data_IF_626507900621
#
_entry.id   IF_626507900621
#
_cell.length_a   1.000
_cell.length_b   1.000
_cell.length_c   1.000
_cell.angle_alpha   90.00
_cell.angle_beta   90.00
_cell.angle_gamma   90.00
#
_symmetry.space_group_name_H-M   'P 1'
#
loop_
_entity.id
_entity.type
_entity.pdbx_description
1 polymer ?
#
# COMPACT_ATOMS: atom_id res chain seq x y z
N UNK A 1 -12.27 17.01 -3.02
CA UNK A 1 -11.14 15.48 -3.23
C UNK A 1 -9.62 16.30 -3.63
N UNK A 2 -9.33 15.40 -3.28
CA UNK A 2 -7.84 15.47 -3.81
C UNK A 2 -7.29 15.37 -4.73
N UNK A 3 -6.73 16.79 -5.90
CA UNK A 3 -6.19 16.36 -7.29
C UNK A 3 -5.22 15.19 -7.72
N UNK A 4 -5.23 15.12 -8.77
CA UNK A 4 -4.14 13.92 -9.10
C UNK A 4 -2.83 13.98 -8.42
N UNK A 5 -2.00 15.81 -8.25
CA UNK A 5 -0.97 15.68 -7.73
C UNK A 5 -1.34 15.09 -6.47
N UNK A 6 -1.62 15.52 -5.43
CA UNK A 6 -1.84 15.64 -4.00
C UNK A 6 -2.10 13.83 -4.02
N UNK A 7 -3.16 12.92 -4.60
CA UNK A 7 -2.88 11.64 -4.35
C UNK A 7 -1.54 10.85 -4.49
N UNK A 8 -1.25 11.29 -5.81
CA UNK A 8 0.26 10.79 -6.06
C UNK A 8 1.43 10.98 -4.98
N UNK A 9 1.18 12.41 -4.17
CA UNK A 9 2.13 12.68 -3.14
C UNK A 9 1.85 11.66 -2.06
N UNK A 10 0.53 11.45 -1.96
CA UNK A 10 0.10 10.70 -0.87
C UNK A 10 0.93 9.07 -1.13
N UNK A 11 0.64 8.66 -2.26
CA UNK A 11 1.63 7.37 -2.66
C UNK A 11 2.97 7.22 -2.31
N UNK A 12 3.71 8.27 -2.52
CA UNK A 12 5.18 8.48 -2.21
C UNK A 12 5.44 8.07 -1.39
N UNK A 13 4.49 8.91 0.09
CA UNK A 13 4.56 9.27 1.39
C UNK A 13 3.78 8.19 2.06
N UNK A 14 3.11 7.21 1.46
CA UNK A 14 3.15 5.48 1.64
C UNK A 14 4.10 4.80 1.70
N UNK A 15 4.92 4.80 0.59
CA UNK A 15 6.42 4.24 0.04
C UNK A 15 7.02 5.01 1.49
N UNK A 16 8.01 5.58 1.23
CA UNK A 16 8.83 6.43 2.28
C UNK A 16 8.61 5.93 3.83
N UNK A 17 7.48 6.20 4.48
CA UNK A 17 6.81 5.35 5.61
C UNK A 17 7.28 4.10 5.89
N UNK A 18 6.95 3.59 5.00
CA UNK A 18 6.51 1.99 5.14
C UNK A 18 8.27 1.58 5.00
N UNK A 19 8.50 2.42 4.27
CA UNK A 19 9.97 2.16 4.09
C UNK A 19 10.91 2.48 5.21
N UNK A 20 10.76 3.36 6.15
CA UNK A 20 11.32 4.19 7.00
C UNK A 20 10.80 2.79 8.36
N UNK A 21 9.59 1.90 8.42
CA UNK A 21 9.23 1.79 9.79
C UNK A 21 8.26 2.20 10.26
N UNK A 22 7.95 3.17 9.65
CA UNK A 22 6.67 4.37 10.37
C UNK A 22 5.59 3.84 10.00
N UNK A 23 4.78 2.91 10.73
CA UNK A 23 3.83 2.27 10.65
C UNK A 23 2.53 3.29 11.23
N UNK A 24 3.40 3.91 12.51
CA UNK A 24 2.04 5.37 12.21
C UNK A 24 1.61 5.74 11.71
N UNK A 25 2.64 6.61 10.86
CA UNK A 25 3.08 7.55 9.52
C UNK A 25 1.68 6.53 8.57
N UNK A 26 2.16 5.53 8.30
CA UNK A 26 1.29 4.83 7.03
C UNK A 26 -0.07 4.76 7.80
N UNK A 27 -0.54 4.34 8.56
CA UNK A 27 -1.85 4.46 9.42
C UNK A 27 -2.57 6.13 9.20
N UNK A 28 -1.74 6.88 9.70
CA UNK A 28 -2.05 8.04 9.77
C UNK A 28 -2.68 8.61 7.95
N UNK A 29 -2.34 8.14 6.93
CA UNK A 29 -2.42 8.50 5.40
C UNK A 29 -3.81 7.81 4.88
N UNK A 30 -4.42 6.86 6.26
CA UNK A 30 -5.23 6.13 6.01
C UNK A 30 -7.27 6.85 6.72
N UNK A 31 -8.01 7.06 6.52
CA UNK A 31 -9.30 7.50 6.96
C UNK A 31 -9.80 6.59 7.88
N UNK A 32 -10.32 6.90 8.80
CA UNK A 32 -10.43 5.81 10.57
C UNK A 32 -11.93 4.80 10.19
N UNK A 33 -12.39 4.46 9.19
CA UNK A 33 -13.23 3.35 8.70
C UNK A 33 -12.51 2.87 7.13
N UNK A 34 -11.41 3.13 7.01
CA UNK A 34 -10.49 2.61 5.67
C UNK A 34 -10.78 1.27 5.48
N UNK A 35 -10.20 0.58 4.30
CA UNK A 35 -10.05 -0.71 3.67
C UNK A 35 -8.72 -0.56 3.02
N UNK A 36 -8.08 -1.95 3.38
CA UNK A 36 -7.18 -2.85 3.23
C UNK A 36 -7.64 -4.16 2.32
N UNK A 37 -6.93 -4.63 1.26
CA UNK A 37 -7.73 -5.97 0.48
C UNK A 37 -6.21 -6.40 -0.24
N UNK A 38 -5.39 -7.15 0.73
CA UNK A 38 -4.16 -7.64 0.69
C UNK A 38 -3.53 -9.22 0.77
N UNK A 39 -3.94 -9.83 -0.53
CA UNK A 39 -4.05 -9.50 -2.03
C UNK A 39 -5.48 -9.48 -1.90
N UNK A 40 -5.65 -8.43 -3.29
CA UNK A 40 -7.37 -8.75 -3.90
C UNK A 40 -7.88 -10.24 -3.87
N UNK A 41 -8.95 -10.69 -3.45
CA UNK A 41 -9.93 -11.91 -3.25
C UNK A 41 -9.32 -12.08 -1.91
N UNK A 42 -8.63 -11.42 -1.16
CA UNK A 42 -9.20 -11.85 0.13
C UNK A 42 -9.34 -11.45 1.47
N UNK A 43 -9.29 -11.80 2.79
CA UNK A 43 -10.55 -11.53 3.31
C UNK A 43 -10.02 -9.42 3.59
N UNK A 44 -10.76 -8.75 3.37
CA UNK A 44 -10.55 -7.08 3.47
C UNK A 44 -10.38 -7.03 5.01
N UNK A 45 -9.02 -5.90 5.60
CA UNK A 45 -8.88 -5.43 6.79
C UNK A 45 -9.53 -3.94 6.83
N UNK A 46 -10.40 -4.06 7.85
CA UNK A 46 -11.57 -2.74 8.30
C UNK A 46 -10.74 -2.41 9.44
N UNK A 47 -10.81 -0.54 9.22
CA UNK A 47 -10.44 0.29 10.19
C UNK A 47 -9.23 0.38 9.99
N UNK A 48 -9.00 2.05 10.82
CA UNK A 48 -7.56 2.42 11.08
C UNK A 48 -6.80 1.52 12.31
N UNK A 49 -7.02 1.30 12.97
CA UNK A 49 -6.44 0.23 13.98
C UNK A 49 -6.31 -0.93 13.81
N UNK A 50 -6.87 -1.61 12.95
CA UNK A 50 -6.35 -3.09 11.90
C UNK A 50 -4.98 -2.64 10.88
N UNK A 51 -5.85 -1.71 10.19
CA UNK A 51 -4.65 -1.33 9.37
C UNK A 51 -3.47 -1.10 9.73
N UNK A 52 -3.22 -0.35 10.89
CA UNK A 52 -2.49 0.12 11.61
C UNK A 52 -1.54 -1.14 12.21
N UNK A 53 -2.06 -2.64 12.60
CA UNK A 53 -1.71 -3.44 13.27
C UNK A 53 -0.97 -4.23 11.87
N UNK A 54 -1.74 -3.84 10.69
CA UNK A 54 -1.21 -4.83 9.61
C UNK A 54 0.06 -4.02 9.07
N UNK A 55 0.40 -2.79 8.99
CA UNK A 55 1.26 -2.38 8.97
C UNK A 55 2.00 -2.55 10.03
N UNK A 56 2.43 -2.28 11.07
CA UNK A 56 3.37 -2.81 12.48
C UNK A 56 4.16 -4.26 11.95
N UNK A 57 2.99 -5.22 11.82
CA UNK A 57 3.74 -6.45 11.42
C UNK A 57 4.46 -6.35 9.87
N UNK A 58 4.07 -6.10 8.88
CA UNK A 58 4.38 -6.11 7.48
C UNK A 58 5.98 -5.54 8.04
N UNK A 59 6.40 -3.76 7.86
CA UNK A 59 7.29 -3.45 8.31
C UNK A 59 8.76 -4.12 9.67
N UNK A 60 8.13 -4.55 10.81
CA UNK A 60 8.83 -5.45 11.48
C UNK A 60 9.40 -6.84 10.93
N UNK A 61 8.38 -7.13 10.36
CA UNK A 61 9.03 -8.57 9.00
C UNK A 61 10.48 -8.14 8.41
N UNK A 62 10.78 -6.84 8.11
CA UNK A 62 11.88 -6.04 7.14
C UNK A 62 11.41 -6.12 5.86
N UNK A 63 10.33 -6.29 5.05
CA UNK A 63 10.06 -5.69 3.62
C UNK A 63 9.95 -4.65 3.31
N UNK A 64 10.41 -3.95 2.32
CA UNK A 64 10.71 -2.95 1.47
C UNK A 64 9.92 -2.86 0.19
N UNK A 65 9.68 -1.85 -0.04
CA UNK A 65 8.92 -1.04 -1.30
C UNK A 65 9.95 -0.30 -2.05
N UNK A 66 9.92 -0.73 -3.58
CA UNK A 66 10.91 -0.52 -4.69
C UNK A 66 9.99 0.44 -5.89
N UNK A 67 9.39 1.37 -5.44
CA UNK A 67 8.69 1.91 -6.77
C UNK A 67 9.27 2.14 -8.07
N UNK A 68 8.60 0.86 -9.46
CA UNK A 68 9.22 0.58 -10.26
C UNK A 68 8.70 1.33 -11.84
N UNK A 69 7.66 2.21 -11.43
CA UNK A 69 6.93 3.18 -12.10
C UNK A 69 6.34 4.25 -11.42
N UNK A 70 6.16 5.84 -11.99
CA UNK A 70 5.79 6.61 -11.32
C UNK A 70 4.31 6.36 -11.43
N UNK A 71 3.60 7.30 -10.25
CA UNK A 71 2.36 7.11 -9.81
C UNK A 71 1.14 7.50 -10.52
N UNK A 72 0.40 7.08 -10.99
CA UNK A 72 -0.76 7.19 -11.53
C UNK A 72 -1.74 8.29 -11.11
N UNK A 73 -2.32 9.29 -11.77
CA UNK A 73 -3.83 9.48 -10.71
C UNK A 73 -4.88 9.60 -11.94
N UNK A 74 -6.00 9.44 -11.17
CA UNK A 74 -6.99 9.27 -11.92
C UNK A 74 -7.95 10.62 -12.35
N UNK A 75 -8.94 10.56 -13.27
CA UNK A 75 -9.91 11.89 -12.93
C UNK A 75 -11.06 11.92 -11.85
N UNK A 76 -10.91 11.11 -11.16
CA UNK A 76 -11.69 11.26 -9.83
C UNK A 76 -11.06 11.03 -8.95
N UNK A 77 -11.25 10.09 -7.76
CA UNK A 77 -10.96 9.83 -5.97
C UNK A 77 -9.69 8.60 -6.16
N UNK A 78 -9.52 8.03 -7.12
CA UNK A 78 -8.51 7.08 -7.40
C UNK A 78 -7.00 7.47 -7.96
N UNK A 79 -6.20 6.92 -7.27
CA UNK A 79 -4.65 6.56 -7.77
C UNK A 79 -3.82 5.16 -7.85
N UNK A 80 -3.10 4.81 -8.56
CA UNK A 80 -2.45 3.90 -8.59
C UNK A 80 -0.74 3.71 -8.68
N UNK A 81 -0.21 2.55 -7.53
CA UNK A 81 1.30 2.48 -7.81
C UNK A 81 1.51 1.37 -7.97
N UNK A 82 3.07 1.09 -8.74
CA UNK A 82 3.17 -0.08 -9.31
C UNK A 82 4.78 0.22 -8.32
N UNK A 83 4.99 -1.18 -8.29
CA UNK A 83 6.25 -1.13 -7.09
C UNK A 83 6.69 -3.25 -7.07
N UNK A 84 7.55 -3.18 -6.47
CA UNK A 84 8.47 -4.21 -6.01
C UNK A 84 8.10 -4.28 -4.48
N UNK A 85 7.67 -5.47 -3.99
CA UNK A 85 7.64 -5.66 -2.60
C UNK A 85 8.86 -6.96 -2.35
N UNK A 86 10.17 -6.40 -1.17
CA UNK A 86 11.09 -6.96 -1.05
C UNK A 86 10.89 -7.43 0.13
N UNK A 87 10.54 -8.81 0.22
CA UNK A 87 10.54 -9.60 1.70
C UNK A 87 11.14 -10.81 1.71
N UNK A 88 10.73 -11.69 2.79
CA UNK A 88 11.14 -13.02 3.04
C UNK A 88 9.54 -13.81 3.05
N UNK A 89 9.79 -14.56 1.67
CA UNK A 89 8.49 -15.70 2.27
C UNK A 89 9.02 -16.95 2.35
N UNK A 90 8.86 -18.04 3.52
CA UNK A 90 8.89 -19.11 3.59
C UNK A 90 10.63 -18.89 3.87
N UNK A 91 11.13 -18.36 4.24
CA UNK A 91 12.06 -17.78 4.74
C UNK A 91 13.41 -17.63 3.82
N UNK A 92 13.04 -17.89 2.71
CA UNK A 92 13.76 -17.45 1.65
C UNK A 92 13.39 -15.64 1.13
N UNK A 93 14.38 -14.95 0.37
CA UNK A 93 13.70 -13.88 -0.09
C UNK A 93 12.99 -14.07 -1.30
N UNK A 94 12.26 -13.09 -1.70
CA UNK A 94 11.31 -13.27 -2.78
C UNK A 94 10.79 -11.31 -3.05
N UNK A 95 10.55 -11.18 -3.94
CA UNK A 95 10.51 -10.09 -4.57
C UNK A 95 9.06 -10.31 -5.03
N UNK A 96 8.05 -9.59 -5.09
CA UNK A 96 6.57 -9.38 -5.33
C UNK A 96 6.11 -8.59 -6.24
N UNK A 97 5.62 -8.63 -7.36
CA UNK A 97 5.05 -7.45 -8.22
C UNK A 97 3.77 -6.95 -7.75
N UNK A 98 3.35 -5.59 -7.24
CA UNK A 98 2.32 -5.06 -6.76
C UNK A 98 2.07 -3.56 -8.02
N UNK A 99 0.62 -4.26 -7.95
CA UNK A 99 -0.07 -2.29 -8.57
C UNK A 99 -1.08 -2.53 -7.38
N UNK A 100 -0.78 -1.36 -6.00
CA UNK A 100 -2.12 -0.69 -5.56
C UNK A 100 -2.81 0.23 -6.31
N UNK A 101 -4.45 0.28 -5.79
CA UNK A 101 -5.09 1.24 -6.27
C UNK A 101 -5.79 1.39 -5.18
N UNK A 102 -5.87 2.60 -4.73
CA UNK A 102 -6.15 3.62 -3.85
C UNK A 102 -7.07 4.51 -3.88
N UNK A 103 -7.89 4.69 -3.25
CA UNK A 103 -9.08 5.78 -3.57
C UNK A 103 -9.18 6.37 -2.20
N UNK A 104 -9.40 7.76 -2.32
CA UNK A 104 -9.23 9.17 -1.56
C UNK A 104 -10.72 9.42 -0.57
N UNK A 105 -10.59 9.79 0.31
CA UNK A 105 -11.52 10.64 0.57
C UNK A 105 -11.67 12.35 0.22
N UNK A 106 -12.80 13.11 0.60
CA UNK A 106 -12.49 14.26 0.42
C UNK A 106 -11.54 15.21 1.22
N UNK A 107 -11.31 14.63 2.46
CA UNK A 107 -10.14 15.20 3.28
C UNK A 107 -8.91 14.31 2.83
N UNK A 108 -8.49 13.92 1.02
CA UNK A 108 -7.19 13.72 1.17
C UNK A 108 -6.67 12.32 1.68
N UNK A 109 -7.54 11.69 2.28
CA UNK A 109 -7.06 10.35 3.31
C UNK A 109 -7.64 9.42 2.77
N UNK A 110 -7.02 8.02 2.68
CA UNK A 110 -7.18 7.02 1.52
C UNK A 110 -8.21 6.59 1.84
N UNK A 111 -9.49 5.80 1.28
CA UNK A 111 -10.50 5.08 1.94
C UNK A 111 -10.92 3.61 2.03
N UNK A 112 -10.39 3.42 0.62
CA UNK A 112 -9.78 1.76 0.03
C UNK A 112 -8.66 1.88 -0.16
N UNK A 113 -7.66 0.93 -0.26
CA UNK A 113 -6.34 0.61 -1.15
C UNK A 113 -6.46 -1.27 -1.09
N UNK A 114 -6.58 -1.74 -2.30
CA UNK A 114 -6.32 -2.86 -3.19
C UNK A 114 -5.20 -3.37 -3.75
N UNK A 115 -4.37 -4.37 -3.10
CA UNK A 115 -3.34 -4.66 -4.03
C UNK A 115 -3.51 -5.62 -4.87
N UNK A 116 -3.46 -5.50 -6.33
CA UNK A 116 -3.32 -6.60 -7.15
C UNK A 116 -1.65 -7.17 -7.37
N UNK A 117 -1.63 -8.23 -6.92
CA UNK A 117 -0.55 -9.37 -7.32
C UNK A 117 -1.46 -10.99 -6.93
N UNK A 118 -0.94 -11.86 -8.00
CA UNK A 118 -1.03 -13.20 -7.70
C UNK A 118 0.09 -14.25 -7.26
N UNK A 119 0.15 -15.57 -7.85
CA UNK A 119 0.92 -16.57 -7.63
C UNK A 119 1.94 -16.39 -8.48
N UNK A 120 1.75 -15.72 -10.01
CA UNK A 120 2.73 -15.78 -10.87
C UNK A 120 3.30 -14.37 -11.18
N UNK A 121 2.83 -13.43 -9.81
CA UNK A 121 4.05 -12.36 -9.53
C UNK A 121 4.86 -12.20 -8.60
N UNK A 122 5.15 -13.75 -8.09
CA UNK A 122 5.97 -14.11 -6.94
C UNK A 122 7.38 -14.64 -7.47
N UNK A 123 8.72 -14.25 -7.42
CA UNK A 123 9.24 -14.41 -7.91
C UNK A 123 10.70 -14.77 -6.93
N UNK A 124 11.16 -15.79 -5.99
CA UNK A 124 12.15 -16.26 -5.65
C UNK A 124 13.13 -16.35 -5.92
N UNK A 125 14.48 -15.13 -5.06
CA UNK A 125 16.01 -15.00 -5.66
C UNK A 125 16.55 -15.62 -5.01
#
# INVERSE_FOLDING_TARGET
MPDSAAMKATLLAYVDRFNAGDAQGVAALYADDATVEDPVGAQPIAGKPAILAFYQHTTALGARLEVVAPPRGSHGDAAALTFAVHARLEGRPARIDVTDIMTFGADGRIRSMRAHWGPDDVHFL
#
